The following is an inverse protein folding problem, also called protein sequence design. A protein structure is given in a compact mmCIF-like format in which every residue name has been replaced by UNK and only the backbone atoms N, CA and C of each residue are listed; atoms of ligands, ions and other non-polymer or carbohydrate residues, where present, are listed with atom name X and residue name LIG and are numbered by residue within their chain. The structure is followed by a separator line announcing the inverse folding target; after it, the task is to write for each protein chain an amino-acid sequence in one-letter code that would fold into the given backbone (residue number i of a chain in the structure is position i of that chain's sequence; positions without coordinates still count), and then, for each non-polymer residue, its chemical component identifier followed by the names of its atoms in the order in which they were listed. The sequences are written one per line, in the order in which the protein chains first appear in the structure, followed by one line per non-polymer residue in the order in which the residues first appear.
data_IF_826614172174
#
_entry.id   IF_826614172174
#
_cell.length_a   1.000
_cell.length_b   1.000
_cell.length_c   1.000
_cell.angle_alpha   90.00
_cell.angle_beta   90.00
_cell.angle_gamma   90.00
#
_symmetry.space_group_name_H-M   'P 1'
#
loop_
_entity.id
_entity.type
_entity.pdbx_description
1 polymer ?
#
# COMPACT_ATOMS: atom_id res chain seq x y z
N UNK A 1 -23.24 26.38 -13.79
CA UNK A 1 -22.10 26.15 -13.31
C UNK A 1 -21.83 25.55 -11.37
N UNK A 2 -21.97 24.23 -12.18
CA UNK A 2 -21.91 23.46 -11.11
C UNK A 2 -20.57 22.55 -10.37
N UNK A 3 -20.31 22.38 -9.26
CA UNK A 3 -18.97 22.24 -8.57
C UNK A 3 -18.38 20.70 -8.99
N UNK A 4 -17.40 20.79 -9.73
CA UNK A 4 -16.27 19.93 -10.11
C UNK A 4 -15.69 19.12 -8.99
N UNK A 5 -16.48 19.40 -7.32
CA UNK A 5 -15.41 19.22 -6.06
C UNK A 5 -15.75 17.72 -5.83
N UNK A 6 -16.84 16.79 -6.00
CA UNK A 6 -17.36 15.79 -5.68
C UNK A 6 -16.12 14.75 -6.17
N UNK A 7 -16.08 14.43 -7.42
CA UNK A 7 -15.29 13.21 -7.68
C UNK A 7 -13.60 13.22 -7.09
N UNK A 8 -13.47 14.31 -6.69
CA UNK A 8 -11.59 14.01 -6.57
C UNK A 8 -11.65 13.71 -5.08
N UNK A 9 -12.79 13.99 -4.06
CA UNK A 9 -12.34 13.26 -2.86
C UNK A 9 -12.07 12.03 -2.36
N UNK A 10 -12.98 11.15 -3.57
CA UNK A 10 -13.11 9.71 -3.35
C UNK A 10 -11.94 9.24 -3.88
N UNK A 11 -11.29 9.48 -4.63
CA UNK A 11 -10.29 9.12 -5.09
C UNK A 11 -8.82 9.07 -3.79
N UNK A 12 -9.19 10.32 -3.46
CA UNK A 12 -8.18 10.81 -2.39
C UNK A 12 -8.31 10.33 -0.95
N UNK A 13 -9.85 9.77 -0.43
CA UNK A 13 -9.83 8.55 0.50
C UNK A 13 -9.85 7.29 0.70
N UNK A 14 -9.72 6.68 -0.76
CA UNK A 14 -9.97 5.46 -1.01
C UNK A 14 -7.59 5.07 -1.21
N UNK A 15 -7.40 6.24 -1.57
CA UNK A 15 -5.64 6.39 -1.77
C UNK A 15 -4.92 6.26 -0.58
N UNK A 16 -5.52 7.45 0.53
CA UNK A 16 -5.66 7.39 1.61
C UNK A 16 -5.28 6.10 2.76
N UNK A 17 -6.89 5.36 2.45
CA UNK A 17 -6.28 4.04 2.99
C UNK A 17 -6.19 2.80 2.68
N UNK A 18 -5.62 3.03 1.48
CA UNK A 18 -4.70 1.87 0.54
C UNK A 18 -2.87 2.23 1.18
N UNK A 19 -2.91 3.38 1.37
CA UNK A 19 -1.18 3.77 1.56
C UNK A 19 -1.32 3.83 3.18
N UNK A 20 -2.64 3.90 4.10
CA UNK A 20 -2.52 3.24 6.06
C UNK A 20 -2.45 1.49 5.71
N UNK A 21 -3.12 1.05 4.61
CA UNK A 21 -2.75 -0.57 4.39
C UNK A 21 -1.09 -0.66 4.14
N UNK A 22 -0.31 -0.32 3.24
CA UNK A 22 0.77 -0.41 3.21
C UNK A 22 1.85 0.22 4.12
N UNK A 23 1.39 1.34 4.89
CA UNK A 23 2.25 1.20 5.92
C UNK A 23 2.06 0.69 7.04
N UNK A 24 0.91 -0.36 7.48
CA UNK A 24 0.47 -1.18 8.37
C UNK A 24 1.54 -2.53 8.18
N UNK A 25 1.75 -2.95 6.98
CA UNK A 25 2.67 -3.94 6.05
C UNK A 25 4.27 -3.67 6.15
N UNK A 26 4.48 -1.91 5.99
CA UNK A 26 5.95 -2.09 6.00
C UNK A 26 6.05 -1.45 7.77
N UNK A 27 5.28 -1.70 8.84
CA UNK A 27 5.51 -1.37 10.13
C UNK A 27 6.09 -3.14 10.15
N UNK A 28 5.18 -4.06 9.63
CA UNK A 28 5.78 -5.38 10.02
C UNK A 28 6.95 -5.79 9.81
N UNK A 29 7.43 -5.12 8.18
CA UNK A 29 9.02 -5.93 7.84
C UNK A 29 9.88 -5.23 8.52
N UNK A 30 9.55 -4.15 9.34
CA UNK A 30 10.41 -3.30 10.44
C UNK A 30 10.39 -3.95 11.40
N UNK A 31 9.58 -4.55 12.39
CA UNK A 31 9.54 -5.93 12.91
C UNK A 31 10.75 -7.19 12.85
N UNK A 32 10.46 -7.28 11.70
CA UNK A 32 11.40 -8.63 10.95
C UNK A 32 12.55 -8.15 11.37
N UNK A 33 12.99 -6.74 10.73
CA UNK A 33 14.09 -6.46 10.70
C UNK A 33 14.80 -6.21 9.63
N UNK A 34 14.33 -6.26 8.42
CA UNK A 34 13.80 -6.00 7.04
C UNK A 34 13.46 -4.55 6.88
N UNK A 35 14.02 -4.06 5.70
CA UNK A 35 13.46 -2.33 5.21
C UNK A 35 12.28 -2.31 5.39
N UNK A 36 11.70 -1.24 5.81
CA UNK A 36 10.05 -0.65 5.97
C UNK A 36 10.00 -0.40 4.93
N UNK A 37 9.10 -1.35 3.98
CA UNK A 37 8.05 -1.18 2.79
C UNK A 37 7.06 -2.10 2.89
N UNK A 38 6.23 -1.67 2.44
CA UNK A 38 4.84 -2.06 2.28
C UNK A 38 3.89 -2.30 1.09
N UNK A 39 3.66 -3.11 0.18
CA UNK A 39 3.24 -2.67 -0.77
C UNK A 39 1.11 -2.90 -1.18
N UNK A 40 0.53 -2.53 -1.17
CA UNK A 40 -0.79 -2.91 -1.64
C UNK A 40 -1.38 -2.76 -3.26
N UNK A 41 -1.82 -4.44 -3.92
CA UNK A 41 -2.39 -4.04 -5.44
C UNK A 41 -3.41 -4.30 -4.94
N UNK A 42 -4.99 -3.43 -6.05
CA UNK A 42 -5.57 -2.95 -5.72
C UNK A 42 -6.44 -3.20 -7.50
N UNK A 43 -8.05 -3.81 -7.58
CA UNK A 43 -8.54 -3.84 -8.41
C UNK A 43 -9.65 -2.49 -8.88
N UNK A 44 -10.14 -2.26 -9.75
CA UNK A 44 -10.42 -1.10 -10.55
C UNK A 44 -11.78 -1.20 -9.63
N UNK A 45 -12.26 -1.72 -8.54
CA UNK A 45 -13.34 -1.75 -7.65
C UNK A 45 -12.99 -1.64 -6.48
N UNK A 46 -11.76 -1.61 -5.84
CA UNK A 46 -10.96 -1.23 -4.48
C UNK A 46 -10.62 -1.81 -3.85
N UNK A 47 -10.77 -3.87 -4.38
CA UNK A 47 -10.56 -4.93 -3.58
C UNK A 47 -9.23 -5.31 -3.98
N UNK A 48 -8.64 -5.39 -2.55
CA UNK A 48 -7.21 -5.75 -2.48
C UNK A 48 -7.07 -7.15 -2.97
N UNK A 49 -6.14 -7.38 -3.83
CA UNK A 49 -5.96 -8.56 -4.92
C UNK A 49 -4.37 -9.04 -4.00
N UNK A 50 -3.65 -8.14 -3.84
CA UNK A 50 -2.11 -8.63 -3.27
C UNK A 50 -1.78 -8.05 -2.25
N UNK A 51 -1.04 -8.37 -1.10
CA UNK A 51 0.09 -7.52 -0.37
C UNK A 51 1.06 -7.88 -0.08
N UNK A 52 2.25 -7.30 0.22
CA UNK A 52 3.20 -7.56 0.33
C UNK A 52 4.57 -6.97 0.99
N UNK A 53 5.57 -7.70 1.68
CA UNK A 53 6.45 -6.31 2.53
C UNK A 53 7.77 -6.51 1.88
N UNK A 54 8.58 -5.74 2.10
CA UNK A 54 10.22 -6.52 1.79
C UNK A 54 10.45 -7.46 2.70
N UNK A 55 11.60 -8.34 1.72
CA UNK A 55 11.85 -9.69 2.10
C UNK A 55 13.41 -9.35 2.27
N UNK A 56 14.52 -8.52 1.45
CA UNK A 56 15.59 -8.57 1.12
C UNK A 56 16.52 -8.70 1.98
N UNK A 57 16.72 -8.69 3.46
CA UNK A 57 17.84 -9.37 4.06
C UNK A 57 17.16 -10.76 4.55
N UNK A 58 16.22 -11.30 3.93
CA UNK A 58 15.78 -12.76 4.25
C UNK A 58 15.89 -13.48 3.27
N UNK A 59 15.70 -12.91 1.94
CA UNK A 59 15.47 -13.64 0.74
C UNK A 59 16.57 -13.23 -0.38
N UNK A 60 18.11 -13.17 0.10
CA UNK A 60 19.19 -12.66 -0.38
C UNK A 60 18.83 -13.59 -1.87
N UNK A 61 18.80 -12.87 -3.11
CA UNK A 61 18.71 -13.20 -4.20
C UNK A 61 20.04 -12.90 -4.53
N UNK A 62 21.73 -13.49 -4.24
CA UNK A 62 22.38 -13.42 -5.38
C UNK A 62 22.42 -13.74 -6.98
N UNK A 63 22.32 -12.60 -7.61
CA UNK A 63 21.78 -11.92 -8.83
C UNK A 63 23.30 -12.79 -10.03
#
# INVERSE_FOLDING_TARGET
MTSNNQTQEFGANFDLKMMRKALALARKSESLGEVPIGAVITDKNGKIIAQATNLRETKCTVL
#
